data_IF_382224055905
#
_entry.id   IF_382224055905
#
_cell.length_a   1.000
_cell.length_b   1.000
_cell.length_c   1.000
_cell.angle_alpha   90.00
_cell.angle_beta   90.00
_cell.angle_gamma   90.00
#
_symmetry.space_group_name_H-M   'P 1'
#
loop_
_entity.id
_entity.type
_entity.pdbx_description
1 polymer ?
#
# COMPACT_ATOMS: atom_id res chain seq x y z
N UNK A 1 10.35 15.79 -1.57
CA UNK A 1 9.28 17.53 -1.75
C UNK A 1 8.46 17.68 -0.95
N UNK A 2 8.23 18.66 -0.02
CA UNK A 2 7.05 19.49 0.18
C UNK A 2 6.84 21.03 -0.96
N UNK A 3 5.49 21.37 -0.29
CA UNK A 3 5.00 22.74 -0.84
C UNK A 3 3.62 23.66 0.56
N UNK A 4 4.30 24.81 0.51
CA UNK A 4 3.91 25.32 1.39
C UNK A 4 2.52 26.22 0.58
N UNK A 5 2.58 26.07 -0.93
CA UNK A 5 1.46 26.29 -1.75
C UNK A 5 0.76 25.93 -2.61
N UNK A 6 1.36 24.59 -2.90
CA UNK A 6 0.74 23.13 -3.85
C UNK A 6 1.13 24.06 -5.02
N UNK A 7 1.80 24.79 -5.37
CA UNK A 7 2.40 25.18 -6.60
C UNK A 7 3.95 25.04 -6.57
N UNK A 8 4.87 25.65 -5.92
CA UNK A 8 6.46 25.76 -5.49
C UNK A 8 7.06 24.12 -4.98
N UNK A 9 7.59 23.57 -5.83
CA UNK A 9 8.19 22.24 -4.68
C UNK A 9 9.36 22.16 -3.95
N UNK A 10 10.00 21.77 -3.42
CA UNK A 10 11.38 21.89 -3.07
C UNK A 10 11.67 20.65 -3.81
N UNK A 11 13.34 20.46 -3.65
CA UNK A 11 14.20 18.82 -4.28
C UNK A 11 13.05 17.59 -3.42
N UNK A 12 13.64 16.58 -4.57
CA UNK A 12 12.99 15.69 -3.68
C UNK A 12 13.96 14.86 -2.94
N UNK A 13 13.89 14.58 -1.71
CA UNK A 13 14.55 13.68 -0.85
C UNK A 13 14.32 12.55 -0.60
N UNK A 14 15.31 11.15 -0.86
CA UNK A 14 14.77 9.62 -1.13
C UNK A 14 14.56 9.79 0.50
N UNK A 15 13.88 8.97 0.77
CA UNK A 15 13.47 8.41 2.42
C UNK A 15 13.36 6.83 2.25
N UNK A 16 13.43 5.81 1.49
CA UNK A 16 13.33 4.13 1.15
C UNK A 16 14.38 3.97 0.04
N UNK A 17 15.21 3.28 -0.20
CA UNK A 17 15.76 2.77 -0.93
C UNK A 17 15.65 1.16 -1.28
N UNK A 18 16.18 0.58 -2.21
CA UNK A 18 16.15 -0.55 -2.62
C UNK A 18 17.05 -1.76 -1.17
N UNK A 19 18.04 -1.34 -0.85
CA UNK A 19 18.77 -1.93 0.30
C UNK A 19 18.01 -1.55 1.54
N UNK A 20 16.93 -0.86 1.54
CA UNK A 20 15.67 -0.66 2.90
C UNK A 20 14.59 -1.76 3.26
N UNK A 21 14.41 -2.90 1.92
CA UNK A 21 13.60 -3.11 1.65
C UNK A 21 14.26 -4.85 2.20
N UNK A 22 13.21 -5.58 2.79
CA UNK A 22 13.71 -6.81 2.66
C UNK A 22 14.33 -7.60 1.78
N UNK A 23 14.99 -8.87 2.11
CA UNK A 23 15.72 -9.28 1.08
C UNK A 23 15.15 -10.28 -0.12
N UNK A 24 14.04 -10.25 -0.03
CA UNK A 24 12.62 -11.23 -0.94
C UNK A 24 12.59 -10.17 -1.73
N UNK A 25 12.07 -9.19 -1.42
CA UNK A 25 11.73 -7.66 -2.44
C UNK A 25 12.19 -7.92 -3.36
N UNK A 26 12.10 -7.72 -4.58
CA UNK A 26 12.72 -6.85 -5.92
C UNK A 26 12.45 -5.24 -5.55
N UNK A 27 12.84 -4.55 -6.75
CA UNK A 27 13.13 -3.21 -7.25
C UNK A 27 11.80 -2.72 -7.45
N UNK A 28 10.78 -3.41 -7.57
CA UNK A 28 9.35 -3.35 -8.59
C UNK A 28 8.55 -2.74 -7.10
N UNK A 29 9.05 -1.49 -6.07
CA UNK A 29 8.30 -0.84 -5.54
C UNK A 29 8.19 0.52 -5.53
N UNK A 30 6.52 0.56 -5.72
CA UNK A 30 5.98 1.54 -6.14
C UNK A 30 4.54 2.24 -5.29
N UNK A 31 3.67 3.36 -5.72
CA UNK A 31 2.92 3.74 -5.63
C UNK A 31 2.48 3.84 -4.15
N UNK A 32 3.04 4.96 -3.36
CA UNK A 32 2.86 4.99 -1.94
C UNK A 32 1.76 5.85 -1.62
N UNK A 33 1.18 5.75 -0.65
CA UNK A 33 -0.32 6.10 0.26
C UNK A 33 0.03 5.90 1.82
N UNK A 34 0.21 6.96 1.69
CA UNK A 34 0.49 7.77 2.98
C UNK A 34 -0.59 7.96 3.83
N UNK A 35 -0.98 8.25 5.54
CA UNK A 35 -2.13 8.83 6.40
C UNK A 35 -1.85 8.67 6.97
N UNK A 36 -2.60 9.77 8.29
CA UNK A 36 -2.44 9.38 9.77
C UNK A 36 -3.15 8.26 10.47
N UNK A 37 -2.47 8.52 11.24
CA UNK A 37 -3.26 7.56 12.44
C UNK A 37 -3.49 7.96 13.91
N UNK A 38 -4.55 7.90 14.22
CA UNK A 38 -4.62 8.60 15.88
C UNK A 38 -5.54 7.76 16.57
N UNK A 39 -4.02 6.57 17.24
CA UNK A 39 -4.20 5.39 17.75
C UNK A 39 -2.87 5.59 19.35
N UNK A 40 -2.48 6.46 19.65
CA UNK A 40 -1.85 6.48 20.57
C UNK A 40 -0.57 5.77 20.52
N UNK A 41 -0.35 5.03 20.02
CA UNK A 41 0.72 3.83 19.76
C UNK A 41 2.73 4.84 19.44
N UNK A 42 2.40 6.17 18.87
CA UNK A 42 3.76 6.69 19.54
C UNK A 42 3.71 7.49 17.72
N UNK A 43 3.60 6.51 16.69
CA UNK A 43 3.80 6.66 15.12
C UNK A 43 2.33 7.23 14.51
N UNK A 44 2.14 8.38 14.38
CA UNK A 44 1.24 8.78 13.91
C UNK A 44 0.97 8.66 11.99
N UNK A 45 2.22 8.13 11.54
CA UNK A 45 2.08 8.68 10.05
C UNK A 45 2.20 6.23 9.32
N UNK A 46 1.47 6.07 9.02
CA UNK A 46 1.67 5.09 8.04
C UNK A 46 1.69 5.14 6.55
N UNK A 47 2.45 4.69 5.71
CA UNK A 47 2.36 4.16 4.35
C UNK A 47 2.43 2.51 3.55
N UNK A 48 1.26 2.43 2.64
CA UNK A 48 1.49 1.46 2.28
C UNK A 48 2.32 2.17 1.40
N UNK A 49 2.65 0.35 0.44
CA UNK A 49 3.18 0.84 -0.78
C UNK A 49 3.57 -0.83 -1.31
N UNK A 50 3.16 -0.91 -2.87
CA UNK A 50 2.99 -1.80 -3.81
C UNK A 50 4.30 -2.70 -4.22
N UNK A 51 4.48 -3.81 -3.97
CA UNK A 51 5.60 -4.45 -3.83
C UNK A 51 5.32 -5.69 -4.79
N UNK A 52 6.35 -6.29 -5.24
CA UNK A 52 6.33 -7.62 -5.58
C UNK A 52 7.80 -7.92 -5.26
N UNK A 53 7.56 -9.50 -5.21
CA UNK A 53 9.04 -10.56 -4.68
C UNK A 53 9.32 -10.85 -5.38
N UNK A 54 11.23 -11.44 -5.38
CA UNK A 54 12.02 -12.42 -6.36
C UNK A 54 11.24 -13.75 -6.80
N UNK A 55 9.87 -13.83 -6.60
CA UNK A 55 9.26 -15.06 -6.96
C UNK A 55 8.05 -15.09 -8.00
N UNK A 56 7.66 -13.22 -8.18
CA UNK A 56 7.01 -12.79 -8.96
C UNK A 56 5.51 -12.84 -8.39
N UNK A 57 5.41 -12.65 -6.92
CA UNK A 57 3.96 -12.49 -6.14
C UNK A 57 4.19 -11.02 -5.69
N UNK A 58 2.60 -10.51 -6.25
CA UNK A 58 2.72 -9.36 -5.93
C UNK A 58 2.31 -9.16 -4.25
N UNK A 59 2.28 -8.16 -3.59
CA UNK A 59 2.15 -7.60 -2.45
C UNK A 59 1.96 -6.09 -2.21
N UNK A 60 1.50 -5.47 -0.92
CA UNK A 60 1.64 -4.60 -0.14
C UNK A 60 2.20 -4.63 1.40
N UNK A 61 3.91 -3.49 1.37
CA UNK A 61 4.81 -3.47 2.52
C UNK A 61 3.58 -1.99 3.57
N UNK A 62 3.47 -2.12 4.83
CA UNK A 62 3.30 -1.37 5.74
C UNK A 62 4.10 -1.04 6.32
N UNK A 63 4.03 0.45 6.39
CA UNK A 63 5.38 0.86 6.93
C UNK A 63 4.62 2.28 8.07
N UNK A 64 5.65 2.36 8.99
CA UNK A 64 5.41 3.30 10.23
C UNK A 64 6.45 4.34 10.11
N UNK A 65 5.53 5.92 10.43
CA UNK A 65 6.40 6.77 10.60
C UNK A 65 5.98 7.35 11.63
N UNK A 66 6.98 8.29 12.51
CA UNK A 66 7.08 9.43 13.29
C UNK A 66 7.01 10.93 12.92
N UNK A 67 7.82 10.89 11.71
CA UNK A 67 8.32 12.27 11.29
C UNK A 67 8.11 12.57 9.51
N UNK A 68 7.25 11.68 8.94
CA UNK A 68 7.48 11.11 7.26
C UNK A 68 8.62 10.82 6.88
N UNK A 69 10.09 10.84 7.44
CA UNK A 69 10.84 11.09 6.78
C UNK A 69 11.98 9.26 7.08
N UNK A 70 11.71 9.19 8.35
CA UNK A 70 12.13 7.74 8.71
C UNK A 70 11.09 6.58 8.73
N UNK A 71 11.31 5.69 8.11
CA UNK A 71 10.16 4.58 7.46
C UNK A 71 10.41 3.64 8.31
N UNK A 72 9.70 2.64 9.11
CA UNK A 72 10.12 1.14 9.54
C UNK A 72 9.08 0.20 8.94
N UNK A 73 9.96 -0.88 8.57
CA UNK A 73 8.53 -1.70 7.75
C UNK A 73 8.03 -2.55 9.10
N UNK A 74 6.83 -2.80 9.13
CA UNK A 74 5.41 -2.79 10.30
C UNK A 74 5.15 -3.85 9.74
N UNK A 75 4.94 -3.98 8.96
CA UNK A 75 4.01 -5.59 8.56
C UNK A 75 4.23 -5.74 6.65
N UNK A 76 3.39 -7.18 6.45
CA UNK A 76 3.19 -7.02 4.90
C UNK A 76 1.82 -7.91 4.61
N UNK A 77 1.32 -6.90 3.17
CA UNK A 77 -0.30 -8.16 3.29
C UNK A 77 0.09 -8.46 1.75
N UNK A 78 0.08 -9.89 2.26
CA UNK A 78 -0.12 -11.22 0.97
C UNK A 78 -1.40 -11.55 0.77
N UNK A 79 -1.92 -12.16 -0.23
CA UNK A 79 -2.67 -13.08 -0.64
C UNK A 79 -2.21 -14.06 -0.42
N UNK A 80 -3.16 -15.46 0.18
CA UNK A 80 -2.79 -17.04 0.32
C UNK A 80 -2.47 -17.92 -0.60
N UNK A 81 -2.74 -17.04 -2.05
CA UNK A 81 -3.13 -17.78 -3.14
C UNK A 81 -1.78 -16.95 -4.19
N UNK A 82 -1.31 -17.21 -5.31
CA UNK A 82 -0.82 -15.91 -6.33
C UNK A 82 -2.32 -15.40 -7.24
N UNK A 83 -1.74 -14.08 -6.69
CA UNK A 83 -2.82 -13.28 -7.54
C UNK A 83 -2.46 -11.87 -7.84
N UNK A 84 -1.65 -12.26 -8.96
CA UNK A 84 -1.09 -11.22 -9.95
C UNK A 84 0.55 -11.32 -9.71
N UNK A 85 1.05 -10.56 -10.34
CA UNK A 85 2.90 -10.38 -9.75
C UNK A 85 3.29 -9.16 -9.11
N UNK A 86 2.34 -8.06 -9.03
CA UNK A 86 2.29 -7.19 -8.51
C UNK A 86 0.92 -6.46 -8.24
N UNK A 87 1.30 -5.51 -6.92
CA UNK A 87 0.00 -5.41 -6.72
C UNK A 87 0.09 -3.56 -6.52
N UNK A 88 -0.08 -3.03 -7.49
CA UNK A 88 0.16 -1.27 -7.79
C UNK A 88 -1.30 -0.17 -7.27
N UNK A 89 -0.65 0.54 -7.09
CA UNK A 89 -1.55 1.68 -6.61
C UNK A 89 -2.67 1.20 -5.16
N UNK A 90 -2.06 0.86 -4.25
CA UNK A 90 -2.85 0.71 -2.88
C UNK A 90 -3.47 1.87 -2.52
N UNK A 91 -4.38 1.91 -1.98
CA UNK A 91 -5.19 2.64 -1.16
C UNK A 91 -5.97 2.38 0.02
N UNK A 92 -6.31 3.01 0.94
CA UNK A 92 -6.84 2.40 2.25
C UNK A 92 -7.91 3.55 2.21
N UNK A 93 -8.99 2.60 2.33
CA UNK A 93 -10.52 3.13 1.96
C UNK A 93 -11.25 3.03 3.60
N UNK A 94 -11.40 4.01 4.40
CA UNK A 94 -12.12 3.71 5.39
C UNK A 94 -13.84 4.86 5.59
N UNK A 95 -14.63 3.69 5.53
CA UNK A 95 -16.16 4.01 5.99
C UNK A 95 -17.26 4.09 6.90
N UNK A 96 -17.99 5.00 7.57
CA UNK A 96 -19.05 4.86 8.22
C UNK A 96 -20.27 4.60 7.43
N UNK A 97 -20.82 3.04 8.14
CA UNK A 97 -21.97 2.71 7.57
C UNK A 97 -23.16 3.63 8.08
N UNK A 98 -24.90 3.73 7.57
CA UNK A 98 -25.41 3.99 8.05
C UNK A 98 -26.17 3.73 9.57
N UNK A 99 -25.46 2.81 10.13
CA UNK A 99 -25.67 2.08 11.31
C UNK A 99 -24.25 2.87 12.49
N UNK A 100 -23.48 3.43 12.00
CA UNK A 100 -22.45 4.17 12.58
C UNK A 100 -21.15 3.10 12.89
N UNK A 101 -21.45 2.28 12.02
CA UNK A 101 -20.21 0.83 12.10
C UNK A 101 -18.90 1.43 11.17
N UNK A 102 -17.96 1.50 11.19
CA UNK A 102 -16.50 2.01 10.91
C UNK A 102 -16.48 -0.01 9.64
N UNK A 103 -15.77 0.57 8.25
CA UNK A 103 -15.38 -0.41 7.87
C UNK A 103 -14.05 -0.24 7.11
N UNK A 104 -13.14 -0.80 6.84
CA UNK A 104 -12.46 -0.49 6.23
C UNK A 104 -11.29 -1.30 5.08
N UNK A 105 -11.53 -0.84 4.01
CA UNK A 105 -11.04 -1.79 2.95
C UNK A 105 -9.74 -1.47 2.03
N UNK A 106 -8.66 -2.36 1.87
CA UNK A 106 -7.82 -1.92 1.39
C UNK A 106 -8.30 -1.90 -0.32
N UNK A 107 -7.72 -0.92 -1.08
CA UNK A 107 -7.79 -1.36 -2.86
C UNK A 107 -6.36 -1.75 -3.30
N UNK A 108 -6.58 -2.02 -4.39
CA UNK A 108 -5.35 -2.21 -4.92
C UNK A 108 -5.38 -2.57 -6.70
N UNK A 109 -4.32 -2.72 -7.32
CA UNK A 109 -4.74 -2.98 -8.91
C UNK A 109 -3.84 -3.97 -9.02
N UNK A 110 -3.63 -5.14 -8.95
CA UNK A 110 -3.12 -6.32 -9.36
C UNK A 110 -2.49 -6.49 -10.76
N UNK A 111 -1.73 -6.81 -11.36
CA UNK A 111 -1.09 -6.64 -12.57
C UNK A 111 -0.82 -8.68 -13.09
N UNK A 112 -1.87 -8.83 -13.87
CA UNK A 112 -1.88 -10.16 -14.85
C UNK A 112 -2.33 -11.08 -14.10
N UNK A 113 -3.66 -10.99 -13.99
CA UNK A 113 -4.15 -11.76 -13.14
C UNK A 113 -4.54 -13.02 -14.09
N UNK A 114 -5.11 -13.90 -13.95
CA UNK A 114 -5.27 -15.36 -14.52
C UNK A 114 -7.10 -14.64 -15.22
N UNK A 115 -7.17 -14.79 -16.63
CA UNK A 115 -7.95 -14.19 -17.37
C UNK A 115 -9.15 -14.62 -17.00
N UNK A 116 -10.25 -14.48 -16.44
CA UNK A 116 -11.52 -15.31 -16.36
C UNK A 116 -12.71 -14.06 -17.00
N UNK A 117 -13.40 -15.11 -18.13
CA UNK A 117 -14.40 -14.54 -18.91
C UNK A 117 -15.57 -13.68 -17.73
N UNK A 118 -15.95 -12.69 -18.19
CA UNK A 118 -16.94 -11.81 -17.63
C UNK A 118 -16.45 -10.92 -15.70
N UNK A 119 -15.46 -11.00 -15.61
CA UNK A 119 -15.07 -11.57 -14.06
C UNK A 119 -13.65 -10.22 -14.66
N UNK A 120 -12.30 -10.94 -14.81
CA UNK A 120 -11.08 -10.62 -15.22
C UNK A 120 -10.43 -9.89 -16.85
N UNK A 121 -11.69 -9.20 -17.05
CA UNK A 121 -11.44 -8.65 -19.17
C UNK A 121 -10.18 -8.17 -19.23
N UNK A 122 -9.97 -7.73 -18.58
CA UNK A 122 -9.15 -6.24 -18.70
C UNK A 122 -7.73 -7.28 -18.90
N UNK A 123 -6.85 -6.31 -18.97
CA UNK A 123 -5.31 -6.73 -18.84
C UNK A 123 -4.90 -6.56 -17.47
N UNK A 124 -5.16 -5.31 -16.39
CA UNK A 124 -4.64 -5.45 -15.26
C UNK A 124 -6.41 -5.09 -14.70
N UNK A 125 -6.70 -5.25 -13.22
CA UNK A 125 -7.28 -5.17 -12.60
C UNK A 125 -7.60 -4.09 -11.37
N UNK A 126 -8.55 -3.39 -11.17
CA UNK A 126 -8.67 -2.90 -10.06
C UNK A 126 -9.69 -3.37 -9.07
N UNK A 127 -9.67 -3.12 -7.92
CA UNK A 127 -10.79 -4.03 -6.47
C UNK A 127 -10.17 -3.10 -4.99
N UNK A 128 -11.08 -4.03 -5.11
CA UNK A 128 -10.63 -3.78 -3.12
C UNK A 128 -11.34 -5.18 -2.46
N UNK A 129 -10.80 -4.93 -1.02
CA UNK A 129 -11.07 -6.46 -0.45
C UNK A 129 -11.26 -5.53 1.21
N UNK A 130 -11.87 -6.31 1.92
CA UNK A 130 -12.00 -5.61 3.23
C UNK A 130 -10.98 -6.24 3.78
N UNK A 131 -10.61 -5.15 4.87
CA UNK A 131 -9.90 -5.31 5.78
C UNK A 131 -10.60 -5.91 7.00
N UNK A 132 -10.33 -7.27 7.62
CA UNK A 132 -10.76 -7.99 8.39
C UNK A 132 -9.93 -7.76 9.95
N UNK A 133 -8.50 -7.11 9.98
CA UNK A 133 -7.75 -6.41 10.86
C UNK A 133 -7.62 -4.90 10.60
N UNK A 134 -7.56 -4.15 11.51
CA UNK A 134 -6.92 -2.69 11.70
C UNK A 134 -5.65 -3.57 10.83
N UNK A 135 -4.93 -2.58 10.25
CA UNK A 135 -3.81 -2.36 9.92
C UNK A 135 -2.52 -1.93 11.00
N UNK A 136 -3.19 -2.47 12.09
CA UNK A 136 -2.65 -2.10 13.47
C UNK A 136 -1.11 -2.50 13.63
#
# INVERSE_FOLDING_TARGET
TTTHDGIHFTPKRVVLLPQDYPDYVSCHVRDPKVWIRDNGDGHPFRMLLGARDRCDNGFIMVYNSEDKLHWKLHSVIRSAQHFGYMWECPDRMDFEDTYGKRHEFLAFCPQRNRREAKIYENNHLSGYIPLSRDLT
#
